data_IF_535964714571
#
_entry.id   IF_535964714571
#
_cell.length_a   1.000
_cell.length_b   1.000
_cell.length_c   1.000
_cell.angle_alpha   90.00
_cell.angle_beta   90.00
_cell.angle_gamma   90.00
#
_symmetry.space_group_name_H-M   'P 1'
#
loop_
_entity.id
_entity.type
_entity.pdbx_description
1 polymer ?
#
# COMPACT_ATOMS: atom_id res chain seq x y z
N UNK A 1 13.01 -13.29 -9.60
CA UNK A 1 11.74 -12.17 -9.73
C UNK A 1 12.70 -10.68 -10.01
N UNK A 2 12.14 -10.03 -10.48
CA UNK A 2 12.83 -8.50 -10.54
C UNK A 2 12.90 -7.98 -9.01
N UNK A 3 13.08 -6.85 -8.74
CA UNK A 3 13.61 -6.17 -7.38
C UNK A 3 11.82 -5.77 -7.19
N UNK A 4 11.47 -5.08 -8.31
CA UNK A 4 9.71 -4.20 -7.94
C UNK A 4 8.77 -5.61 -7.61
N UNK A 5 8.85 -6.64 -8.32
CA UNK A 5 8.23 -7.51 -7.64
C UNK A 5 8.25 -8.32 -6.58
N UNK A 6 9.26 -8.45 -5.67
CA UNK A 6 10.17 -8.94 -4.80
C UNK A 6 9.31 -7.64 -3.80
N UNK A 7 9.97 -6.22 -3.60
CA UNK A 7 9.38 -5.54 -3.03
C UNK A 7 7.83 -5.14 -2.88
N UNK A 8 7.03 -5.46 -4.06
CA UNK A 8 5.65 -5.50 -4.14
C UNK A 8 5.21 -6.71 -3.35
N UNK A 9 5.59 -7.97 -3.36
CA UNK A 9 5.44 -9.11 -2.51
C UNK A 9 5.86 -8.89 -0.75
N UNK A 10 6.89 -8.11 -0.63
CA UNK A 10 7.47 -7.84 0.63
C UNK A 10 6.35 -6.80 1.72
N UNK A 11 6.11 -5.70 0.91
CA UNK A 11 5.01 -5.38 1.43
C UNK A 11 3.94 -6.13 1.66
N UNK A 12 3.08 -6.10 0.62
CA UNK A 12 1.74 -7.12 0.88
C UNK A 12 1.83 -8.10 1.85
N UNK A 13 2.63 -9.09 1.49
CA UNK A 13 2.91 -9.64 3.10
C UNK A 13 3.52 -9.71 4.28
N UNK A 14 3.93 -8.45 4.60
CA UNK A 14 4.31 -7.70 5.94
C UNK A 14 3.30 -6.87 6.33
N UNK A 15 1.79 -6.42 5.03
CA UNK A 15 0.35 -5.68 5.50
C UNK A 15 -0.33 -6.98 5.98
N UNK A 16 -0.31 -7.91 4.81
CA UNK A 16 -1.05 -8.89 5.61
C UNK A 16 -0.69 -9.95 7.20
N UNK A 17 0.62 -10.05 7.38
CA UNK A 17 0.89 -10.55 8.47
C UNK A 17 0.79 -9.54 9.76
N UNK A 18 1.13 -8.23 9.22
CA UNK A 18 0.95 -7.24 10.90
C UNK A 18 -0.44 -6.94 10.83
N UNK A 19 -1.46 -6.76 10.15
CA UNK A 19 -2.74 -6.76 9.60
C UNK A 19 -3.53 -7.94 9.94
N UNK A 20 -3.71 -8.56 10.99
CA UNK A 20 -5.03 -10.21 10.71
C UNK A 20 -6.48 -9.80 9.86
N UNK A 21 -6.55 -9.05 10.23
CA UNK A 21 -8.25 -8.49 9.49
C UNK A 21 -8.20 -8.40 8.22
N UNK A 22 -7.03 -8.10 7.24
CA UNK A 22 -6.76 -7.96 5.79
C UNK A 22 -7.49 -9.04 5.19
N UNK A 23 -8.27 -9.10 4.45
CA UNK A 23 -9.00 -10.86 3.87
C UNK A 23 -8.09 -11.02 2.73
N UNK A 24 -7.84 -9.78 1.91
CA UNK A 24 -7.23 -9.49 0.44
C UNK A 24 -6.12 -8.93 0.53
N UNK A 25 -5.10 -8.95 0.29
CA UNK A 25 -3.60 -7.68 -0.08
C UNK A 25 -2.99 -8.15 -1.12
N UNK A 26 -2.94 -7.34 -2.01
CA UNK A 26 -2.51 -7.90 -3.39
C UNK A 26 -2.13 -6.24 -3.89
N UNK A 27 -1.22 -7.14 -4.64
CA UNK A 27 -0.36 -6.11 -5.75
C UNK A 27 -0.70 -5.94 -7.22
N UNK A 28 -1.15 -4.95 -8.34
CA UNK A 28 -1.89 -4.69 -9.42
C UNK A 28 -2.82 -6.24 -9.60
N UNK A 29 -3.65 -6.38 -8.80
CA UNK A 29 -4.85 -7.11 -9.17
C UNK A 29 -5.79 -6.98 -10.36
N UNK A 30 -5.38 -8.37 -11.10
CA UNK A 30 -6.40 -8.27 -12.34
C UNK A 30 -7.60 -8.21 -12.45
N UNK A 31 -8.51 -7.48 -13.27
CA UNK A 31 -10.26 -6.81 -12.82
C UNK A 31 -10.99 -7.74 -12.15
N UNK A 32 -10.53 -9.31 -12.58
CA UNK A 32 -11.64 -10.91 -12.63
C UNK A 32 -11.32 -11.34 -11.17
N UNK A 33 -10.33 -10.86 -10.49
CA UNK A 33 -9.91 -11.24 -9.27
C UNK A 33 -11.21 -10.56 -8.06
N UNK A 34 -11.80 -12.20 -7.53
CA UNK A 34 -12.96 -11.63 -6.10
C UNK A 34 -11.74 -11.39 -5.27
N UNK A 35 -12.21 -9.28 -4.91
CA UNK A 35 -11.69 -9.36 -3.91
C UNK A 35 -12.61 -9.38 -2.36
N UNK A 36 -11.94 -9.86 -1.50
CA UNK A 36 -12.82 -10.70 -0.16
C UNK A 36 -12.25 -8.91 0.38
N UNK A 37 -13.47 -7.87 1.27
CA UNK A 37 -13.13 -6.72 1.94
C UNK A 37 -13.27 -7.24 3.45
N UNK A 38 -12.29 -6.77 4.39
CA UNK A 38 -11.67 -5.24 4.51
C UNK A 38 -9.93 -6.33 3.35
N UNK A 39 -9.93 -4.93 1.85
CA UNK A 39 -9.20 -5.30 1.15
C UNK A 39 -7.86 -4.19 0.79
N UNK A 40 -6.65 -4.72 0.83
CA UNK A 40 -5.99 -3.62 0.80
C UNK A 40 -4.75 -4.04 -0.51
N UNK A 41 -5.17 -2.69 -1.72
CA UNK A 41 -4.26 -3.20 -2.76
C UNK A 41 -3.41 -2.05 -2.85
N UNK A 42 -2.00 -2.70 -3.29
CA UNK A 42 -1.07 -1.61 -3.55
C UNK A 42 -0.21 -1.51 -4.86
N UNK A 43 -0.23 -0.20 -5.25
CA UNK A 43 0.28 0.04 -6.56
C UNK A 43 1.27 0.94 -6.23
N UNK A 44 2.41 1.17 -7.31
CA UNK A 44 3.29 2.27 -7.23
C UNK A 44 2.78 3.52 -8.40
N UNK A 45 2.78 4.34 -7.63
CA UNK A 45 1.81 5.34 -8.60
C UNK A 45 2.63 6.17 -9.34
N UNK A 46 4.08 6.30 -8.64
CA UNK A 46 5.08 7.44 -9.67
C UNK A 46 6.61 7.30 -8.90
N UNK A 47 7.66 7.78 -9.33
CA UNK A 47 8.90 7.70 -9.19
C UNK A 47 9.12 9.30 -9.04
N UNK A 48 10.07 9.96 -8.38
CA UNK A 48 10.52 11.13 -8.43
C UNK A 48 11.92 10.95 -8.10
N UNK A 49 13.00 12.11 -8.14
CA UNK A 49 14.17 11.97 -8.18
C UNK A 49 14.61 11.92 -6.33
N UNK A 50 15.13 11.24 -5.68
CA UNK A 50 15.87 10.72 -4.70
C UNK A 50 17.20 11.89 -4.64
N UNK A 51 17.98 12.05 -3.53
CA UNK A 51 18.76 12.61 -3.55
C UNK A 51 19.82 12.07 -4.05
N UNK A 52 20.75 12.65 -4.73
CA UNK A 52 22.05 12.36 -5.59
C UNK A 52 22.86 11.48 -4.64
N UNK A 53 23.24 10.34 -4.85
CA UNK A 53 24.40 9.55 -3.94
C UNK A 53 25.87 9.94 -4.39
N UNK A 54 26.02 10.27 -5.73
CA UNK A 54 27.27 11.01 -6.06
C UNK A 54 28.01 9.39 -6.59
N UNK A 55 27.75 8.15 -6.66
CA UNK A 55 27.92 7.60 -7.34
C UNK A 55 27.85 6.86 -8.76
N UNK A 56 27.47 7.70 -9.51
CA UNK A 56 26.73 7.40 -10.85
C UNK A 56 25.33 6.75 -11.11
N UNK A 57 24.30 6.65 -10.13
CA UNK A 57 23.49 5.87 -9.92
C UNK A 57 22.37 6.95 -9.65
N UNK A 58 21.13 6.76 -10.45
CA UNK A 58 20.01 7.47 -9.93
C UNK A 58 19.60 7.00 -9.00
N UNK A 59 19.31 8.36 -7.69
CA UNK A 59 18.39 7.70 -6.69
C UNK A 59 16.38 8.19 -7.18
N UNK A 60 16.09 6.84 -7.00
CA UNK A 60 14.59 6.91 -6.74
C UNK A 60 13.53 6.62 -5.55
N UNK A 61 12.63 7.79 -5.56
CA UNK A 61 11.65 7.84 -4.97
C UNK A 61 10.86 7.12 -5.19
N UNK A 62 10.39 5.88 -4.87
CA UNK A 62 9.06 5.44 -5.25
C UNK A 62 7.92 5.82 -4.04
N UNK A 63 7.05 5.84 -5.27
CA UNK A 63 5.61 6.62 -4.10
C UNK A 63 4.35 5.29 -4.30
N UNK A 64 4.70 5.04 -3.65
CA UNK A 64 3.17 3.42 -3.57
C UNK A 64 1.76 4.22 -2.32
N UNK A 65 0.93 3.69 -3.30
CA UNK A 65 -0.42 3.81 -2.68
C UNK A 65 -1.16 2.83 -2.52
N UNK A 66 -1.80 2.64 -1.61
CA UNK A 66 -2.36 1.55 -0.59
C UNK A 66 -3.83 2.23 -0.67
N UNK A 67 -4.60 1.67 -1.98
CA UNK A 67 -6.03 1.14 -2.05
C UNK A 67 -6.49 0.37 -0.94
N UNK A 68 -7.74 1.15 0.36
CA UNK A 68 -8.05 0.50 1.42
C UNK A 68 -9.74 0.31 0.84
N UNK A 69 -10.17 -1.01 0.97
CA UNK A 69 -11.67 -1.62 0.59
C UNK A 69 -12.55 -1.75 1.53
N UNK A 70 -13.63 -1.68 2.22
CA UNK A 70 -14.18 -2.16 3.27
C UNK A 70 -15.96 -2.10 2.28
N UNK A 71 -16.33 -3.45 3.07
CA UNK A 71 -17.79 -3.70 2.84
C UNK A 71 -18.30 -1.95 3.53
N UNK A 72 -19.18 -1.71 2.38
CA UNK A 72 -19.78 -0.81 2.71
C UNK A 72 -21.24 -0.78 3.57
N UNK A 73 -21.98 -2.03 3.41
CA UNK A 73 -23.21 -2.87 3.75
C UNK A 73 -22.86 -3.04 5.76
N UNK A 74 -21.87 -2.66 5.91
CA UNK A 74 -21.57 -3.16 7.32
C UNK A 74 -21.88 -1.85 8.00
N UNK A 75 -22.43 -2.22 9.63
CA UNK A 75 -22.55 -1.19 10.45
C UNK A 75 -21.19 -0.32 11.11
N UNK A 76 -21.02 0.97 10.94
CA UNK A 76 -20.01 1.61 11.40
C UNK A 76 -18.80 1.54 10.25
N UNK A 77 -19.10 0.81 8.81
CA UNK A 77 -17.87 1.11 7.64
C UNK A 77 -17.18 2.17 8.15
N UNK A 78 -18.05 3.52 8.09
CA UNK A 78 -17.03 4.84 8.05
C UNK A 78 -15.89 4.47 8.92
N UNK A 79 -15.96 4.19 10.10
CA UNK A 79 -15.07 3.93 11.36
C UNK A 79 -14.12 2.70 11.36
N UNK A 80 -14.83 1.83 10.54
CA UNK A 80 -13.83 0.31 10.25
C UNK A 80 -12.83 1.02 9.06
N UNK A 81 -13.20 1.53 8.03
CA UNK A 81 -12.14 1.49 7.02
C UNK A 81 -10.64 2.82 7.64
N UNK A 82 -11.02 3.63 8.80
CA UNK A 82 -10.29 4.66 9.94
C UNK A 82 -9.02 3.88 10.18
N UNK A 83 -9.89 2.78 10.92
CA UNK A 83 -9.43 1.93 11.77
C UNK A 83 -8.29 1.45 10.71
N UNK A 84 -8.93 0.65 9.97
CA UNK A 84 -7.72 -0.57 9.00
C UNK A 84 -6.65 0.86 8.36
N UNK A 85 -7.15 2.36 7.80
CA UNK A 85 -6.13 3.05 7.55
C UNK A 85 -5.48 3.41 8.73
N UNK A 86 -5.45 3.41 9.77
CA UNK A 86 -3.91 3.64 10.68
C UNK A 86 -3.61 2.40 11.34
N UNK A 87 -3.89 1.54 11.03
CA UNK A 87 -3.22 0.28 11.48
C UNK A 87 -1.84 0.03 10.12
N UNK A 88 -2.56 0.41 8.51
CA UNK A 88 -1.60 0.67 7.51
C UNK A 88 -0.61 1.55 7.93
N UNK A 89 -0.79 2.75 8.33
CA UNK A 89 -0.02 3.48 8.43
C UNK A 89 0.66 3.02 9.64
N UNK A 90 0.91 2.35 10.60
CA UNK A 90 1.38 2.29 11.97
C UNK A 90 2.70 0.99 11.22
N UNK A 91 1.89 0.33 10.53
CA UNK A 91 3.06 -0.91 9.68
C UNK A 91 3.76 -0.18 8.69
N UNK A 92 3.32 0.94 8.17
CA UNK A 92 4.60 1.67 6.95
C UNK A 92 5.25 2.59 7.73
N UNK A 93 4.99 2.91 8.63
CA UNK A 93 6.03 4.01 9.57
C UNK A 93 7.13 3.23 10.05
N UNK A 94 8.42 3.36 9.25
CA UNK A 94 9.97 3.20 9.74
C UNK A 94 9.99 1.58 8.90
N UNK A 95 9.28 1.50 8.25
CA UNK A 95 9.37 -0.25 7.51
C UNK A 95 10.37 -0.62 6.43
N UNK A 96 11.34 -1.21 6.49
CA UNK A 96 12.49 -1.24 5.45
C UNK A 96 11.57 -2.56 4.56
N UNK A 97 10.94 -3.05 4.98
CA UNK A 97 9.95 -4.82 4.07
C UNK A 97 10.98 -5.72 4.11
N UNK A 98 12.02 -5.90 5.18
CA UNK A 98 13.23 -6.69 5.46
C UNK A 98 14.56 -6.39 3.81
N UNK A 99 14.25 -5.52 3.28
CA UNK A 99 15.09 -4.94 1.82
C UNK A 99 15.54 -4.28 1.72
N UNK A 100 16.69 -3.97 0.87
CA UNK A 100 17.69 -2.86 1.03
C UNK A 100 17.24 -1.60 0.36
N UNK A 101 15.66 -1.27 1.02
CA UNK A 101 15.42 0.33 0.94
C UNK A 101 15.82 1.41 2.29
N UNK A 102 15.10 2.51 1.55
CA UNK A 102 15.24 3.68 2.76
C UNK A 102 13.92 3.30 3.68
N UNK A 103 13.94 3.40 4.73
CA UNK A 103 12.35 3.31 5.22
C UNK A 103 11.33 3.92 4.78
N UNK A 104 10.14 3.47 5.15
CA UNK A 104 9.02 3.93 3.83
C UNK A 104 8.08 5.42 5.09
N UNK A 105 8.14 6.50 4.25
CA UNK A 105 7.01 7.35 5.06
C UNK A 105 5.55 7.39 4.70
N UNK A 106 4.85 8.01 5.10
CA UNK A 106 3.29 7.81 5.28
C UNK A 106 3.39 9.31 4.77
N UNK A 107 2.80 9.46 3.99
CA UNK A 107 2.78 11.39 3.08
C UNK A 107 0.90 11.41 3.51
N UNK A 108 0.02 10.76 3.82
CA UNK A 108 -1.46 10.99 4.11
C UNK A 108 -2.00 10.11 3.53
N UNK A 109 -3.08 9.96 4.04
CA UNK A 109 -4.51 9.58 3.41
C UNK A 109 -5.76 9.86 3.17
N UNK A 110 -6.32 9.70 2.23
CA UNK A 110 -7.87 10.57 2.01
C UNK A 110 -8.64 9.30 1.55
N UNK A 111 -9.77 9.45 1.30
CA UNK A 111 -10.96 9.18 0.20
C UNK A 111 -10.28 9.03 -1.03
N UNK A 112 -10.50 8.05 -1.57
CA UNK A 112 -10.39 8.02 -2.92
C UNK A 112 -11.51 8.90 -3.88
N UNK A 113 -10.69 10.14 -4.59
CA UNK A 113 -11.34 11.13 -5.27
C UNK A 113 -11.91 10.28 -6.60
N UNK A 114 -11.90 9.17 -7.00
CA UNK A 114 -12.61 8.17 -8.05
C UNK A 114 -13.72 7.90 -7.76
N UNK A 115 -14.76 8.75 -8.73
CA UNK A 115 -16.08 8.48 -9.30
C UNK A 115 -16.08 7.98 -10.13
N UNK A 116 -16.64 6.52 -10.63
CA UNK A 116 -16.65 5.82 -11.88
C UNK A 116 -18.37 6.76 -12.60
N UNK A 117 -18.55 6.90 -11.60
CA UNK A 117 -20.21 7.73 -12.09
C UNK A 117 -20.04 9.39 -11.99
N UNK A 118 -19.12 10.03 -11.98
CA UNK A 118 -19.11 11.30 -12.45
C UNK A 118 -17.66 11.71 -13.61
#
# INVERSE_FOLDING_TARGET
MSFWEELHAAITTILKREIPEIQTCESYPVIKTALLAPAVLVELASFEPGNDPGTGEIALRARFEARIIVDSTIPNAAFAVRALVSEVARVIHQNSWGMNVSPAEFLGASPDGFKPDL
#
